data_IF_003308975750
#
_entry.id   IF_003308975750
#
_cell.length_a   1.000
_cell.length_b   1.000
_cell.length_c   1.000
_cell.angle_alpha   90.00
_cell.angle_beta   90.00
_cell.angle_gamma   90.00
#
_symmetry.space_group_name_H-M   'P 1'
#
loop_
_entity.id
_entity.type
_entity.pdbx_description
1 polymer ?
#
# COMPACT_ATOMS: atom_id res chain seq x y z
N UNK A 1 -20.62 2.20 36.57
CA UNK A 1 -21.45 1.23 35.88
C UNK A 1 -22.75 1.73 37.13
N UNK A 2 -23.93 1.66 36.69
CA UNK A 2 -25.18 2.01 37.44
C UNK A 2 -25.13 0.75 38.51
N UNK A 3 -25.20 -0.39 37.90
CA UNK A 3 -25.39 -1.69 38.23
C UNK A 3 -24.85 -2.19 39.11
N UNK A 4 -23.59 -1.48 39.41
CA UNK A 4 -22.95 -1.83 40.56
C UNK A 4 -23.01 -0.68 41.93
N UNK A 5 -23.86 -0.05 41.77
CA UNK A 5 -24.01 1.28 42.86
C UNK A 5 -25.71 0.24 44.06
N UNK A 6 -24.53 0.35 45.19
CA UNK A 6 -25.04 -0.18 46.32
C UNK A 6 -24.50 -2.02 46.81
N UNK A 7 -23.89 -2.63 45.82
CA UNK A 7 -23.04 -4.02 45.88
C UNK A 7 -22.31 -3.93 46.39
N UNK A 8 -21.51 -4.94 47.06
CA UNK A 8 -20.59 -5.22 48.16
C UNK A 8 -19.79 -5.59 46.86
N UNK A 9 -18.45 -5.10 46.85
CA UNK A 9 -17.14 -5.26 45.77
C UNK A 9 -15.98 -5.85 46.63
N UNK A 10 -15.77 -5.86 47.80
CA UNK A 10 -15.16 -6.47 48.76
C UNK A 10 -14.25 -7.54 48.17
N UNK A 11 -15.19 -9.00 47.73
CA UNK A 11 -14.34 -9.96 46.89
C UNK A 11 -13.77 -9.55 45.67
N UNK A 12 -13.58 -8.19 44.75
CA UNK A 12 -13.04 -8.17 43.75
C UNK A 12 -11.49 -7.77 44.20
N UNK A 13 -10.89 -8.68 43.62
CA UNK A 13 -9.50 -8.56 43.35
C UNK A 13 -8.92 -8.11 42.47
N UNK A 14 -8.50 -6.48 42.39
CA UNK A 14 -8.18 -5.82 40.85
C UNK A 14 -6.87 -6.83 40.65
N UNK A 15 -6.96 -8.13 38.97
CA UNK A 15 -5.83 -8.04 38.62
C UNK A 15 -4.98 -7.09 38.15
N UNK A 16 -3.27 -7.18 38.72
CA UNK A 16 -2.41 -6.67 37.84
C UNK A 16 -1.96 -6.97 36.40
N UNK A 17 -2.56 -6.91 35.30
CA UNK A 17 -2.57 -7.29 34.26
C UNK A 17 -1.71 -6.30 33.24
N UNK A 18 -0.82 -6.59 32.68
CA UNK A 18 -0.08 -5.58 31.57
C UNK A 18 -0.76 -6.16 30.22
N UNK A 19 -1.78 -5.23 29.61
CA UNK A 19 -2.34 -5.36 28.79
C UNK A 19 -1.05 -5.46 27.12
N UNK A 20 0.20 -5.00 27.26
CA UNK A 20 1.03 -5.49 26.21
C UNK A 20 1.93 -6.86 26.39
N UNK A 21 1.49 -7.40 27.41
CA UNK A 21 2.03 -9.13 27.55
C UNK A 21 0.90 -9.95 26.53
N UNK A 22 0.03 -9.65 26.11
CA UNK A 22 -1.30 -10.16 25.80
C UNK A 22 -0.71 -10.08 24.35
N UNK A 23 -0.42 -11.61 23.45
CA UNK A 23 -0.15 -12.10 22.45
C UNK A 23 -1.09 -12.20 21.42
N UNK A 24 -1.26 -11.51 19.97
CA UNK A 24 -2.36 -11.76 19.30
C UNK A 24 -2.23 -13.66 18.76
N UNK A 25 -3.27 -14.35 18.77
CA UNK A 25 -3.21 -15.30 18.12
C UNK A 25 -3.30 -15.41 16.28
N UNK A 26 -3.41 -14.44 15.92
CA UNK A 26 -2.74 -14.17 14.28
C UNK A 26 -1.57 -13.59 14.31
N UNK A 27 -0.87 -14.10 13.44
CA UNK A 27 1.00 -13.68 13.25
C UNK A 27 0.53 -12.51 12.83
N UNK A 28 -0.19 -11.99 11.72
CA UNK A 28 -0.09 -10.81 11.09
C UNK A 28 -0.37 -9.58 12.02
N UNK A 29 -1.17 -9.26 12.37
CA UNK A 29 -1.58 -8.93 13.76
C UNK A 29 -0.53 -8.36 15.14
N UNK A 30 0.00 -9.59 15.07
CA UNK A 30 1.09 -9.26 16.31
C UNK A 30 2.38 -9.00 15.71
N UNK A 31 2.68 -9.25 14.65
CA UNK A 31 3.86 -8.28 13.84
C UNK A 31 3.03 -7.18 13.83
N UNK A 32 2.46 -6.50 13.49
CA UNK A 32 1.42 -4.60 13.61
C UNK A 32 1.54 -4.77 15.02
N UNK A 33 1.74 -5.30 15.71
CA UNK A 33 1.24 -5.07 17.21
C UNK A 33 2.75 -4.63 17.80
N UNK A 34 3.34 -5.87 17.57
CA UNK A 34 4.70 -5.34 18.23
C UNK A 34 5.24 -3.75 17.43
N UNK A 35 5.55 -3.82 16.02
CA UNK A 35 6.43 -2.63 15.44
C UNK A 35 5.49 -1.36 15.87
N UNK A 36 4.04 -1.49 16.36
CA UNK A 36 3.48 -0.22 16.89
C UNK A 36 4.00 -0.24 18.56
N UNK A 37 4.06 -1.38 19.76
CA UNK A 37 4.25 -1.12 20.60
C UNK A 37 5.75 -0.29 20.48
N UNK A 38 6.96 -1.07 20.13
CA UNK A 38 8.30 -0.57 19.69
C UNK A 38 7.93 0.93 19.22
N UNK A 39 7.40 1.34 18.57
CA UNK A 39 7.28 3.00 18.41
C UNK A 39 6.83 3.57 19.79
N UNK A 40 5.61 3.12 20.14
CA UNK A 40 5.05 3.23 21.90
C UNK A 40 6.36 3.89 22.58
N UNK A 41 6.98 2.44 23.02
CA UNK A 41 7.71 2.21 23.75
C UNK A 41 9.35 3.34 23.80
N UNK A 42 9.29 4.04 22.57
CA UNK A 42 10.55 4.83 21.80
C UNK A 42 9.49 5.95 21.64
N UNK A 43 8.74 6.06 22.03
CA UNK A 43 7.80 7.82 21.45
C UNK A 43 6.58 8.18 22.57
N UNK A 44 6.22 7.25 23.41
CA UNK A 44 5.50 7.22 24.63
C UNK A 44 4.10 7.59 24.10
N UNK A 45 3.76 7.72 22.75
CA UNK A 45 2.76 7.80 21.76
C UNK A 45 2.12 6.14 20.76
N UNK A 46 0.92 6.22 20.90
CA UNK A 46 0.91 4.92 20.38
C UNK A 46 0.26 5.26 18.61
N UNK A 47 0.98 4.74 18.08
CA UNK A 47 1.11 4.98 16.42
C UNK A 47 -0.38 4.75 15.98
N UNK A 48 -1.04 5.91 15.97
CA UNK A 48 -2.61 5.94 15.34
C UNK A 48 -2.37 5.79 14.11
N UNK A 49 -3.75 4.94 13.26
CA UNK A 49 -3.80 4.92 11.90
C UNK A 49 -4.19 6.65 11.38
N UNK A 50 -3.94 7.22 10.47
CA UNK A 50 -4.35 8.44 9.94
C UNK A 50 -4.05 9.61 10.89
N UNK A 51 -3.71 11.19 9.99
CA UNK A 51 -4.57 12.21 10.80
C UNK A 51 -5.91 11.99 11.40
N UNK A 52 -5.72 12.88 12.48
CA UNK A 52 -7.72 12.24 13.13
C UNK A 52 -8.55 13.42 12.24
N UNK A 53 -8.97 12.67 11.38
CA UNK A 53 -9.84 13.29 10.25
C UNK A 53 -10.79 14.85 10.50
N UNK A 54 -9.77 16.08 10.97
CA UNK A 54 -10.54 17.23 11.22
C UNK A 54 -12.01 17.15 10.76
N UNK A 55 -12.91 16.95 11.25
CA UNK A 55 -14.70 17.22 10.82
C UNK A 55 -14.95 18.37 9.94
N UNK A 56 -14.85 18.32 8.61
CA UNK A 56 -15.20 19.74 7.76
C UNK A 56 -16.21 20.54 7.95
N UNK A 57 -16.23 21.12 8.08
CA UNK A 57 -17.24 22.51 8.22
C UNK A 57 -18.55 22.26 8.01
N UNK A 58 -19.72 22.37 8.57
CA UNK A 58 -20.50 22.10 8.24
C UNK A 58 -21.33 22.98 6.70
N UNK A 59 -21.40 22.39 5.66
CA UNK A 59 -21.64 23.35 4.80
C UNK A 59 -23.44 23.30 4.49
N UNK A 60 -23.97 24.62 4.09
CA UNK A 60 -25.38 24.97 3.93
C UNK A 60 -25.68 23.45 3.17
N UNK A 61 -27.24 23.12 2.77
CA UNK A 61 -27.44 22.06 2.29
C UNK A 61 -27.48 22.34 0.57
N UNK A 62 -28.14 23.98 0.01
CA UNK A 62 -27.93 24.52 -0.69
C UNK A 62 -26.51 24.22 -1.85
N UNK A 63 -25.26 25.13 -1.16
CA UNK A 63 -23.92 24.12 -1.52
C UNK A 63 -23.80 22.85 -2.33
N UNK A 64 -24.32 22.30 -1.38
CA UNK A 64 -24.12 20.61 -1.98
C UNK A 64 -25.04 20.45 -2.94
N UNK A 65 -26.23 20.71 -2.83
CA UNK A 65 -26.93 20.50 -3.93
C UNK A 65 -26.59 21.27 -5.67
N UNK A 66 -25.65 22.25 -5.59
CA UNK A 66 -25.12 23.05 -6.38
C UNK A 66 -23.57 22.11 -7.02
N UNK A 67 -23.04 22.02 -5.54
CA UNK A 67 -22.02 20.86 -6.46
C UNK A 67 -21.87 19.84 -7.16
N UNK A 68 -23.18 19.30 -6.31
CA UNK A 68 -23.47 17.48 -7.01
C UNK A 68 -24.07 17.95 -8.28
N UNK A 69 -24.64 18.90 -8.84
CA UNK A 69 -25.48 19.39 -9.91
C UNK A 69 -23.62 19.60 -10.82
N UNK A 70 -23.16 20.42 -10.69
CA UNK A 70 -21.85 21.11 -10.94
C UNK A 70 -21.16 19.35 -11.46
N UNK A 71 -21.02 18.73 -10.16
CA UNK A 71 -20.26 17.50 -10.50
C UNK A 71 -20.42 16.39 -11.78
N UNK A 72 -22.25 16.35 -11.72
CA UNK A 72 -22.76 15.70 -12.91
C UNK A 72 -22.39 16.01 -14.05
N UNK A 73 -23.02 17.42 -14.06
CA UNK A 73 -22.40 18.70 -15.80
C UNK A 73 -21.09 18.18 -16.08
N UNK A 74 -20.38 18.15 -14.78
CA UNK A 74 -18.77 18.36 -15.57
C UNK A 74 -18.60 16.30 -15.99
N UNK A 75 -19.28 15.57 -15.42
CA UNK A 75 -18.70 13.81 -15.51
C UNK A 75 -19.60 14.33 -17.91
N UNK A 76 -20.90 14.78 -17.63
CA UNK A 76 -21.05 14.30 -19.13
C UNK A 76 -20.80 15.00 -20.21
N UNK A 77 -19.89 16.38 -19.80
CA UNK A 77 -18.93 17.23 -20.50
C UNK A 77 -17.77 16.31 -20.88
N UNK A 78 -17.39 15.53 -20.45
CA UNK A 78 -16.06 15.03 -20.43
C UNK A 78 -16.72 13.46 -21.18
N UNK A 79 -17.86 12.79 -20.70
CA UNK A 79 -18.26 12.09 -21.62
C UNK A 79 -18.60 12.27 -22.91
N UNK A 80 -19.44 13.46 -23.46
CA UNK A 80 -19.71 14.33 -24.64
C UNK A 80 -18.46 14.35 -25.19
N UNK A 81 -17.29 14.52 -24.77
CA UNK A 81 -16.29 15.03 -25.13
C UNK A 81 -15.23 13.54 -25.78
N UNK A 82 -15.49 12.70 -25.10
CA UNK A 82 -14.94 11.96 -25.19
C UNK A 82 -15.47 11.03 -26.46
N UNK A 83 -17.02 10.65 -26.33
CA UNK A 83 -17.91 10.45 -27.49
C UNK A 83 -17.41 10.92 -28.75
N UNK A 84 -17.39 12.67 -29.59
CA UNK A 84 -16.77 13.43 -30.20
C UNK A 84 -15.52 13.30 -30.51
N UNK A 85 -14.67 12.52 -29.46
CA UNK A 85 -13.43 12.60 -30.25
C UNK A 85 -13.40 10.85 -30.71
N UNK A 86 -14.78 10.22 -30.67
CA UNK A 86 -14.22 8.38 -30.80
C UNK A 86 -15.10 8.82 -32.21
N UNK A 87 -16.00 9.64 -32.28
CA UNK A 87 -16.57 9.81 -33.48
C UNK A 87 -15.68 10.47 -34.63
N UNK A 88 -15.06 11.55 -34.45
CA UNK A 88 -13.33 11.85 -35.27
C UNK A 88 -12.47 10.67 -35.28
N UNK A 89 -12.42 9.88 -35.22
CA UNK A 89 -11.73 8.96 -35.57
C UNK A 89 -10.22 8.92 -34.26
N UNK A 90 -9.98 10.47 -33.71
CA UNK A 90 -9.24 10.55 -32.73
C UNK A 90 -9.26 9.78 -31.06
N UNK A 91 -9.32 8.26 -31.41
CA UNK A 91 -9.28 7.67 -30.25
C UNK A 91 -7.58 7.28 -30.29
N UNK A 92 -7.05 8.07 -29.44
CA UNK A 92 -5.59 7.47 -28.84
C UNK A 92 -5.85 6.34 -27.82
N UNK A 93 -5.86 5.63 -29.01
CA UNK A 93 -5.49 3.75 -27.91
C UNK A 93 -4.56 4.10 -26.96
N UNK A 94 -5.03 3.65 -25.85
CA UNK A 94 -4.02 3.55 -24.32
C UNK A 94 -2.76 3.15 -25.19
N UNK A 95 -1.66 3.39 -25.46
CA UNK A 95 -0.44 3.24 -25.54
C UNK A 95 -0.17 2.04 -24.52
N UNK A 96 -0.52 1.02 -25.50
CA UNK A 96 0.07 -0.40 -24.77
C UNK A 96 1.49 -0.59 -24.51
N UNK A 97 1.92 -0.90 -23.13
CA UNK A 97 3.55 -0.73 -23.17
C UNK A 97 4.04 -1.83 -24.60
N UNK A 98 4.85 -1.34 -24.90
CA UNK A 98 6.18 -2.33 -25.87
C UNK A 98 5.91 -3.52 -25.38
N UNK A 99 5.46 -4.88 -25.89
CA UNK A 99 5.62 -5.93 -24.97
C UNK A 99 6.80 -5.98 -25.09
N UNK A 100 7.76 -6.90 -24.49
CA UNK A 100 8.93 -7.53 -23.92
C UNK A 100 8.99 -8.20 -25.18
N UNK A 101 10.19 -8.06 -26.37
CA UNK A 101 10.41 -9.02 -27.50
C UNK A 101 11.20 -10.21 -27.23
N UNK A 102 11.15 -10.93 -28.20
CA UNK A 102 11.47 -12.76 -28.32
C UNK A 102 13.38 -12.95 -27.73
N UNK A 103 13.63 -12.00 -28.19
CA UNK A 103 15.43 -11.45 -27.70
C UNK A 103 15.04 -10.92 -26.50
N UNK A 104 14.55 -10.17 -26.54
CA UNK A 104 14.84 -9.63 -25.00
C UNK A 104 14.55 -10.80 -23.76
N UNK A 105 13.73 -11.73 -23.98
CA UNK A 105 13.97 -12.65 -23.04
C UNK A 105 14.72 -13.77 -22.86
N UNK A 106 15.28 -13.65 -24.02
CA UNK A 106 16.20 -14.62 -25.12
C UNK A 106 17.59 -14.11 -23.97
N UNK A 107 18.02 -13.12 -24.14
CA UNK A 107 19.06 -12.52 -23.24
C UNK A 107 18.72 -12.24 -21.88
N UNK A 108 17.54 -11.78 -21.35
CA UNK A 108 17.27 -12.19 -19.69
C UNK A 108 17.66 -13.59 -19.09
N UNK A 109 17.55 -14.82 -20.11
CA UNK A 109 17.50 -16.15 -19.95
C UNK A 109 18.83 -16.06 -19.69
N UNK A 110 19.65 -15.80 -20.50
CA UNK A 110 20.91 -15.76 -20.65
C UNK A 110 22.04 -15.58 -19.06
N UNK A 111 21.31 -14.22 -18.62
CA UNK A 111 21.90 -13.17 -17.85
C UNK A 111 22.01 -14.34 -16.79
N UNK A 112 20.50 -14.90 -16.40
CA UNK A 112 20.03 -15.79 -15.37
C UNK A 112 20.49 -17.04 -14.95
N UNK A 113 21.41 -17.47 -16.07
CA UNK A 113 21.67 -18.74 -16.55
C UNK A 113 23.46 -18.57 -15.50
N UNK A 114 24.15 -16.83 -16.28
CA UNK A 114 25.18 -16.64 -15.95
C UNK A 114 24.92 -16.51 -14.05
N UNK A 115 24.19 -15.93 -13.40
CA UNK A 115 24.34 -15.43 -12.26
C UNK A 115 24.11 -16.46 -11.34
N UNK A 116 23.04 -17.68 -11.73
CA UNK A 116 23.00 -19.10 -11.41
C UNK A 116 24.23 -19.82 -11.42
N UNK A 117 25.02 -19.68 -12.35
CA UNK A 117 26.44 -20.77 -12.38
C UNK A 117 27.71 -19.66 -11.66
N UNK A 118 27.73 -18.55 -11.17
CA UNK A 118 28.26 -17.79 -10.06
C UNK A 118 27.86 -18.21 -9.31
N UNK A 119 26.46 -18.12 -8.58
CA UNK A 119 25.89 -18.93 -7.30
C UNK A 119 26.53 -19.94 -6.86
N UNK A 120 26.16 -20.89 -7.85
CA UNK A 120 26.66 -22.39 -7.37
C UNK A 120 28.37 -22.67 -7.69
N UNK A 121 28.84 -21.25 -7.87
CA UNK A 121 30.77 -21.51 -7.84
C UNK A 121 31.20 -22.32 -9.00
N UNK A 122 30.54 -21.61 -9.82
CA UNK A 122 30.70 -22.75 -11.66
C UNK A 122 31.76 -22.02 -12.56
N UNK A 123 31.49 -20.63 -12.67
CA UNK A 123 32.06 -19.53 -12.89
C UNK A 123 33.14 -18.86 -12.00
N UNK A 124 34.27 -18.23 -12.21
CA UNK A 124 35.01 -16.85 -11.37
C UNK A 124 34.34 -15.73 -11.24
N UNK A 125 34.18 -14.92 -10.18
CA UNK A 125 33.96 -13.43 -10.43
C UNK A 125 34.18 -12.54 -11.38
N UNK A 126 35.48 -12.74 -11.94
CA UNK A 126 36.37 -11.83 -13.11
C UNK A 126 35.32 -12.81 -14.57
N UNK A 127 35.18 -14.13 -14.19
CA UNK A 127 34.79 -14.52 -15.73
C UNK A 127 33.15 -13.69 -15.78
N UNK A 128 32.70 -13.78 -14.67
CA UNK A 128 31.11 -13.51 -14.53
C UNK A 128 31.38 -12.04 -15.13
N UNK A 129 32.07 -11.36 -14.46
CA UNK A 129 31.88 -9.85 -14.88
C UNK A 129 32.49 -9.24 -16.41
N UNK A 130 33.45 -10.20 -16.70
CA UNK A 130 33.27 -9.97 -17.95
C UNK A 130 32.30 -10.51 -19.15
N UNK A 131 31.46 -11.62 -19.05
CA UNK A 131 30.51 -11.48 -19.84
C UNK A 131 29.44 -10.82 -19.53
N UNK A 132 29.10 -10.64 -18.09
CA UNK A 132 28.07 -9.56 -17.69
C UNK A 132 28.13 -8.13 -18.00
N UNK A 133 29.23 -7.91 -18.02
CA UNK A 133 28.90 -6.19 -18.69
C UNK A 133 29.64 -6.35 -19.85
N UNK A 134 30.03 -6.90 -20.56
CA UNK A 134 30.24 -6.78 -21.94
C UNK A 134 31.99 -6.36 -22.53
N UNK A 135 32.56 -7.12 -23.09
CA UNK A 135 33.64 -6.82 -23.54
C UNK A 135 33.53 -5.83 -23.92
N UNK A 136 34.27 -4.56 -23.07
CA UNK A 136 34.66 -3.21 -23.39
C UNK A 136 35.47 -2.73 -24.95
N UNK A 137 34.51 -2.84 -25.90
CA UNK A 137 35.19 -2.34 -27.10
C UNK A 137 33.88 -1.17 -27.64
#
# INVERSE_FOLDING_TARGET
>A
MPELKGRDISSFQPAQVDFNDITYKDTQKEASRVNKLQVYRETGVWPRKGKAMTRRPTQPWQLTKQRKSEVKERRQLKRDKRELKKSEGKTKSKKRRKGISAEELQELAKDIALIKRLKNKKVTQEEFDAEFVGEME
#
